data_IF_164137115565
#
_entry.id   IF_164137115565
#
_cell.length_a   1.000
_cell.length_b   1.000
_cell.length_c   1.000
_cell.angle_alpha   90.00
_cell.angle_beta   90.00
_cell.angle_gamma   90.00
#
_symmetry.space_group_name_H-M   'P 1'
#
loop_
_entity.id
_entity.type
_entity.pdbx_description
1 polymer ?
#
# COMPACT_ATOMS: atom_id res chain seq x y z
N UNK A 1 27.17 25.94 -17.82
CA UNK A 1 26.47 25.09 -16.87
C UNK A 1 25.00 25.68 -17.30
N UNK A 2 24.34 24.37 -17.90
CA UNK A 2 22.73 25.12 -18.26
C UNK A 2 22.01 25.00 -17.15
N UNK A 3 21.66 26.64 -16.59
CA UNK A 3 20.38 26.56 -15.69
C UNK A 3 19.10 26.02 -16.37
N UNK A 4 18.71 24.60 -15.91
CA UNK A 4 17.67 24.19 -16.07
C UNK A 4 16.41 25.73 -15.83
N UNK A 5 15.80 26.45 -16.16
CA UNK A 5 15.11 27.34 -16.29
C UNK A 5 13.58 26.23 -15.53
N UNK A 6 13.78 26.19 -13.87
CA UNK A 6 13.02 25.03 -13.15
C UNK A 6 11.60 26.04 -13.74
N UNK A 7 10.79 25.59 -14.75
CA UNK A 7 9.44 26.25 -14.73
C UNK A 7 8.66 26.11 -13.64
N UNK A 8 8.59 27.81 -13.12
CA UNK A 8 7.98 28.15 -11.73
C UNK A 8 6.90 27.53 -11.91
N UNK A 9 6.06 26.63 -11.40
CA UNK A 9 4.77 25.97 -11.32
C UNK A 9 3.23 26.51 -10.89
N UNK A 10 3.94 28.28 -9.90
CA UNK A 10 2.81 28.62 -9.94
C UNK A 10 2.38 29.57 -11.05
N UNK A 11 3.60 29.78 -12.09
CA UNK A 11 3.47 30.53 -13.23
C UNK A 11 1.85 30.27 -13.59
N UNK A 12 1.70 28.87 -13.57
CA UNK A 12 0.52 28.78 -14.94
C UNK A 12 -1.08 28.88 -13.80
N UNK A 13 -1.10 28.82 -12.29
CA UNK A 13 -1.47 29.55 -11.54
C UNK A 13 -2.14 31.00 -11.20
N UNK A 14 -1.20 31.49 -11.48
CA UNK A 14 -1.24 33.28 -11.63
C UNK A 14 -1.78 33.22 -12.70
N UNK A 15 -1.75 32.85 -14.18
CA UNK A 15 -2.43 33.01 -14.80
C UNK A 15 -4.04 32.75 -15.06
N UNK A 16 -4.11 31.80 -14.22
CA UNK A 16 -5.97 31.26 -13.43
C UNK A 16 -6.53 32.69 -12.44
N UNK A 17 -5.57 33.44 -12.61
CA UNK A 17 -5.88 34.24 -11.56
C UNK A 17 -6.10 34.05 -10.39
N UNK A 18 -5.50 33.03 -9.60
CA UNK A 18 -5.29 32.72 -8.35
C UNK A 18 -4.36 33.42 -7.74
N UNK A 19 -5.07 33.29 -6.47
CA UNK A 19 -4.17 33.88 -5.44
C UNK A 19 -3.11 33.18 -4.76
N UNK A 20 -2.31 33.43 -3.77
CA UNK A 20 -1.39 32.68 -3.18
C UNK A 20 -1.97 31.94 -2.39
N UNK A 21 -2.86 32.43 -1.23
CA UNK A 21 -3.47 31.25 -0.44
C UNK A 21 -4.31 30.24 -1.34
N UNK A 22 -5.38 30.65 -2.52
CA UNK A 22 -5.74 29.45 -3.29
C UNK A 22 -5.13 28.45 -3.99
N UNK A 23 -3.93 29.15 -4.08
CA UNK A 23 -2.64 27.93 -4.50
C UNK A 23 -2.05 27.01 -3.49
N UNK A 24 -2.42 28.08 -1.89
CA UNK A 24 -1.54 26.62 -0.99
C UNK A 24 -2.51 25.64 -0.67
N UNK A 25 -4.44 26.04 -1.17
CA UNK A 25 -5.28 25.69 -1.40
C UNK A 25 -5.12 24.19 -1.96
N UNK A 26 -4.83 24.76 -3.35
CA UNK A 26 -4.68 23.25 -4.36
C UNK A 26 -3.10 22.46 -4.01
N UNK A 27 -2.30 23.13 -3.03
CA UNK A 27 -1.61 22.15 -2.55
C UNK A 27 -2.03 20.74 -1.19
N UNK A 28 -3.04 21.26 -0.90
CA UNK A 28 -4.33 20.35 -0.05
C UNK A 28 -4.71 19.78 -0.67
N UNK A 29 -5.99 20.15 -1.30
CA UNK A 29 -6.65 19.41 -2.06
C UNK A 29 -7.66 19.90 -3.49
N UNK A 30 -6.90 20.33 -4.68
CA UNK A 30 -6.81 20.53 -5.63
C UNK A 30 -7.32 19.01 -6.85
N UNK A 31 -7.64 18.92 -7.85
CA UNK A 31 -7.97 18.43 -9.14
C UNK A 31 -8.36 18.37 -10.43
N UNK A 32 -7.84 17.63 -10.97
CA UNK A 32 -8.79 18.43 -12.64
C UNK A 32 -9.78 17.49 -12.39
N UNK A 33 -11.07 17.78 -13.28
CA UNK A 33 -12.14 17.19 -13.41
C UNK A 33 -12.44 17.23 -14.57
N UNK A 34 -12.54 15.85 -15.81
CA UNK A 34 -13.12 16.05 -17.43
C UNK A 34 -14.34 15.66 -16.78
N UNK A 35 -15.29 16.88 -17.84
CA UNK A 35 -16.64 17.03 -18.15
C UNK A 35 -16.89 16.83 -19.74
N UNK A 36 -18.10 15.95 -19.95
CA UNK A 36 -18.19 15.63 -21.37
C UNK A 36 -19.80 16.68 -21.54
N UNK A 37 -20.08 17.27 -21.98
CA UNK A 37 -21.11 18.44 -22.27
C UNK A 37 -21.70 18.41 -23.72
N UNK A 38 -22.58 18.04 -23.89
CA UNK A 38 -23.04 17.10 -25.14
C UNK A 38 -22.22 16.11 -25.84
N UNK A 39 -22.74 15.57 -27.56
CA UNK A 39 -22.38 14.55 -28.25
C UNK A 39 -21.06 14.96 -28.11
N UNK A 40 -20.65 15.49 -28.74
CA UNK A 40 -18.70 15.21 -28.31
C UNK A 40 -17.63 16.64 -27.75
N UNK A 41 -18.58 17.59 -26.98
CA UNK A 41 -17.24 18.49 -26.99
C UNK A 41 -16.95 18.14 -24.90
N UNK A 42 -15.56 18.29 -24.39
CA UNK A 42 -15.10 17.49 -23.50
C UNK A 42 -14.23 18.82 -22.64
N UNK A 43 -14.72 19.18 -21.56
CA UNK A 43 -14.32 20.50 -20.69
C UNK A 43 -13.60 19.95 -19.73
N UNK A 44 -12.37 20.96 -18.95
CA UNK A 44 -11.96 20.55 -17.82
C UNK A 44 -11.82 21.00 -17.10
N UNK A 45 -12.25 21.00 -15.60
CA UNK A 45 -12.66 21.99 -14.79
C UNK A 45 -11.52 21.26 -13.54
N UNK A 46 -10.81 22.72 -13.03
CA UNK A 46 -10.16 22.71 -12.02
C UNK A 46 -11.01 22.66 -10.42
N UNK A 47 -10.69 22.01 -9.27
CA UNK A 47 -11.71 21.55 -8.83
C UNK A 47 -10.93 21.73 -7.38
N UNK A 48 -11.34 22.90 -6.30
CA UNK A 48 -10.78 22.68 -4.78
C UNK A 48 -11.68 23.43 -4.06
N UNK A 49 -11.02 23.34 -2.82
CA UNK A 49 -12.24 24.10 -1.60
C UNK A 49 -11.11 25.34 -0.94
N UNK A 50 -11.68 25.93 -0.59
CA UNK A 50 -10.91 27.39 -0.11
C UNK A 50 -11.95 28.17 1.02
N UNK A 51 -11.84 28.39 2.16
CA UNK A 51 -12.26 28.91 3.02
C UNK A 51 -13.92 28.34 3.21
N UNK A 52 -13.90 26.68 3.24
CA UNK A 52 -15.35 26.19 3.62
C UNK A 52 -15.93 26.03 2.27
N UNK A 53 -15.73 26.41 1.15
CA UNK A 53 -16.30 26.33 0.00
C UNK A 53 -15.73 25.70 -1.05
N UNK A 54 -16.25 24.91 -1.93
CA UNK A 54 -15.79 24.52 -3.49
C UNK A 54 -15.84 25.50 -4.75
N UNK A 55 -14.62 25.47 -4.78
CA UNK A 55 -14.00 26.77 -5.91
C UNK A 55 -14.11 25.47 -7.06
N UNK A 56 -14.56 26.57 -8.56
CA UNK A 56 -14.49 25.76 -10.04
C UNK A 56 -13.54 26.87 -11.02
N UNK A 57 -12.54 26.22 -11.40
CA UNK A 57 -12.35 26.99 -12.49
C UNK A 57 -12.33 26.35 -13.56
N UNK A 58 -12.72 26.60 -14.41
CA UNK A 58 -12.84 25.95 -16.21
C UNK A 58 -11.59 26.83 -16.97
N UNK A 59 -11.39 25.36 -16.62
CA UNK A 59 -9.82 25.32 -18.36
C UNK A 59 -10.16 25.10 -19.54
N UNK A 60 -11.36 25.07 -19.83
CA UNK A 60 -11.90 25.14 -21.40
C UNK A 60 -11.36 23.36 -21.76
N UNK A 61 -11.46 23.58 -23.44
CA UNK A 61 -11.29 22.28 -24.26
C UNK A 61 -9.43 22.13 -24.60
N UNK A 62 -8.67 23.34 -23.87
CA UNK A 62 -7.36 23.17 -24.42
C UNK A 62 -6.40 22.30 -23.91
N UNK A 63 -6.30 21.17 -24.42
CA UNK A 63 -5.33 20.30 -23.73
C UNK A 63 -4.26 20.88 -23.35
N UNK A 64 -3.52 21.43 -24.18
CA UNK A 64 -1.84 21.76 -23.42
C UNK A 64 -2.19 22.97 -21.88
N UNK A 65 -2.85 23.58 -21.86
CA UNK A 65 -3.03 24.14 -21.03
C UNK A 65 -3.96 23.29 -19.65
N UNK A 66 -4.36 22.37 -20.08
CA UNK A 66 -4.71 20.87 -18.96
C UNK A 66 -3.63 20.51 -18.26
N UNK A 67 -2.94 19.95 -19.18
CA UNK A 67 -1.39 19.18 -19.22
C UNK A 67 -0.67 20.04 -18.38
N UNK A 68 -0.26 21.58 -18.05
CA UNK A 68 0.48 22.09 -18.30
C UNK A 68 0.09 22.39 -16.11
N UNK A 69 -1.57 22.57 -16.14
CA UNK A 69 -1.77 22.77 -14.76
C UNK A 69 -1.97 21.10 -14.27
N UNK A 70 -1.96 19.96 -14.56
CA UNK A 70 -2.12 18.94 -14.25
C UNK A 70 -0.74 18.40 -13.73
N UNK A 71 0.24 19.07 -14.53
CA UNK A 71 1.59 19.09 -14.00
C UNK A 71 2.27 19.92 -12.97
N UNK A 72 1.70 20.73 -12.71
CA UNK A 72 2.06 21.99 -11.77
C UNK A 72 1.47 21.67 -10.82
N UNK A 73 0.09 20.90 -10.82
CA UNK A 73 -0.11 20.22 -9.38
C UNK A 73 0.03 19.12 -8.84
N UNK A 74 0.55 17.77 -9.79
CA UNK A 74 1.12 17.25 -9.64
C UNK A 74 2.71 17.83 -8.91
N UNK A 75 3.61 18.28 -9.53
CA UNK A 75 4.72 18.83 -8.31
C UNK A 75 4.59 19.91 -6.71
N UNK A 76 3.30 20.09 -7.05
CA UNK A 76 3.18 21.10 -5.36
C UNK A 76 2.49 19.98 -4.78
N UNK A 77 1.42 19.09 -5.50
CA UNK A 77 0.85 18.18 -3.93
C UNK A 77 1.70 16.78 -4.30
N UNK A 78 3.12 16.68 -4.52
CA UNK A 78 3.96 15.37 -4.64
C UNK A 78 4.76 15.25 -3.41
N UNK A 79 4.69 15.88 -2.32
CA UNK A 79 5.20 15.60 -0.97
C UNK A 79 3.94 14.66 -0.64
N UNK A 80 3.11 15.28 -0.02
CA UNK A 80 1.30 15.55 0.06
C UNK A 80 1.05 13.60 -0.06
N UNK A 81 0.99 13.43 -1.18
CA UNK A 81 0.29 12.33 -2.11
C UNK A 81 1.37 11.30 -1.41
N UNK A 82 2.81 11.34 -1.56
CA UNK A 82 4.33 10.75 -0.87
C UNK A 82 3.67 10.29 0.41
N UNK A 83 3.21 11.62 1.52
CA UNK A 83 2.96 10.98 2.80
C UNK A 83 1.63 9.90 2.88
N UNK A 84 0.65 10.48 2.07
CA UNK A 84 -0.67 9.76 2.00
C UNK A 84 -0.23 8.17 1.52
N UNK A 85 0.73 7.80 0.06
CA UNK A 85 0.90 6.56 -0.17
C UNK A 85 1.55 6.07 0.96
N UNK A 86 2.36 6.45 1.79
CA UNK A 86 3.19 6.07 3.37
C UNK A 86 2.32 5.50 4.06
N UNK A 87 1.29 6.72 4.54
CA UNK A 87 0.33 6.45 5.44
C UNK A 87 -0.54 5.04 5.29
N UNK A 88 -0.91 4.78 3.87
CA UNK A 88 -2.15 4.15 3.79
C UNK A 88 -1.45 2.63 3.49
N UNK A 89 0.23 2.89 2.91
CA UNK A 89 0.80 1.52 2.95
C UNK A 89 1.32 0.82 4.58
N UNK A 90 1.54 1.78 5.23
CA UNK A 90 1.47 1.60 6.64
C UNK A 90 -0.13 0.77 7.31
N UNK A 91 -1.07 1.94 6.93
CA UNK A 91 -2.57 1.14 7.52
C UNK A 91 -2.62 -0.43 6.91
N UNK A 92 -2.28 -0.67 4.91
CA UNK A 92 -2.08 -1.91 4.54
C UNK A 92 -1.64 -3.01 5.19
N UNK A 93 -0.63 -2.95 5.50
CA UNK A 93 0.62 -3.66 6.35
C UNK A 93 -0.11 -4.44 7.73
N UNK A 94 -0.67 -3.36 8.70
CA UNK A 94 -1.14 -3.43 9.57
C UNK A 94 -2.74 -4.37 9.20
N UNK A 95 -3.60 -4.07 8.36
CA UNK A 95 -4.46 -4.61 7.91
C UNK A 95 -4.27 -6.65 7.65
N UNK A 96 -3.26 -6.14 6.86
CA UNK A 96 -2.98 -8.11 6.36
C UNK A 96 -2.63 -8.88 7.46
N UNK A 97 -1.67 -7.77 8.54
CA UNK A 97 -1.24 -8.51 9.69
C UNK A 97 -2.41 -9.10 10.56
N UNK A 98 -3.31 -8.47 10.72
CA UNK A 98 -4.72 -8.93 11.72
C UNK A 98 -5.43 -9.28 10.64
N UNK A 99 -5.58 -9.63 9.79
CA UNK A 99 -6.57 -10.77 8.50
C UNK A 99 -5.71 -11.64 8.89
N UNK A 100 -4.15 -11.66 8.49
CA UNK A 100 -3.37 -13.01 8.50
C UNK A 100 -3.41 -13.83 9.84
N UNK A 101 -3.49 -13.25 11.22
CA UNK A 101 -3.66 -13.90 12.24
C UNK A 101 -5.43 -14.35 12.86
N UNK A 102 -6.33 -13.17 12.01
CA UNK A 102 -7.81 -14.06 12.15
C UNK A 102 -7.78 -15.47 11.28
N UNK A 103 -7.42 -15.57 10.53
CA UNK A 103 -7.16 -16.97 9.29
C UNK A 103 -6.69 -17.91 10.05
N UNK A 104 -5.60 -17.47 10.40
CA UNK A 104 -4.60 -18.81 11.50
C UNK A 104 -5.02 -19.28 12.59
N UNK A 105 -5.53 -18.35 13.33
CA UNK A 105 -5.79 -18.67 14.64
C UNK A 105 -6.72 -19.73 14.60
N UNK A 106 -7.41 -20.09 14.12
CA UNK A 106 -7.95 -21.66 14.06
C UNK A 106 -7.26 -22.60 13.74
N UNK A 107 -6.73 -22.30 12.95
CA UNK A 107 -5.64 -23.98 12.58
C UNK A 107 -4.57 -23.87 13.29
N UNK A 108 -3.97 -22.96 13.59
CA UNK A 108 -3.05 -23.07 14.58
C UNK A 108 -3.80 -23.54 16.64
N UNK A 109 -4.86 -23.46 16.75
CA UNK A 109 -5.36 -24.10 17.93
C UNK A 109 -5.83 -25.43 17.50
N UNK A 110 -6.21 -25.88 16.37
CA UNK A 110 -6.20 -27.47 16.15
C UNK A 110 -4.78 -27.96 16.07
N UNK A 111 -3.65 -27.36 15.88
CA UNK A 111 -2.70 -27.78 15.84
C UNK A 111 -2.08 -27.70 17.56
N UNK A 112 -2.50 -27.32 18.27
CA UNK A 112 -2.18 -27.02 19.79
C UNK A 112 -0.84 -25.68 19.74
N UNK A 113 -1.37 -24.60 19.03
CA UNK A 113 -0.58 -23.39 19.12
C UNK A 113 -1.32 -22.20 19.30
N UNK A 114 -1.49 -21.48 19.40
CA UNK A 114 -2.14 -19.75 19.96
C UNK A 114 -0.93 -18.63 19.51
N UNK A 115 -1.96 -17.63 19.02
CA UNK A 115 -0.68 -16.24 19.19
C UNK A 115 -0.98 -15.24 20.55
N UNK A 116 0.59 -15.31 21.02
CA UNK A 116 0.75 -14.71 22.35
C UNK A 116 1.18 -13.17 21.73
N UNK A 117 0.58 -12.40 21.33
CA UNK A 117 0.71 -11.29 20.68
C UNK A 117 0.91 -11.18 18.90
N UNK A 118 2.05 -11.17 18.46
CA UNK A 118 2.21 -11.62 17.43
C UNK A 118 3.31 -13.10 17.00
N UNK A 119 3.55 -14.22 18.53
CA UNK A 119 4.12 -14.47 18.74
C UNK A 119 3.42 -16.24 18.72
N UNK A 120 3.88 -16.67 18.01
CA UNK A 120 2.93 -18.48 18.33
C UNK A 120 3.64 -19.12 19.05
N UNK A 121 3.05 -19.76 20.00
CA UNK A 121 3.59 -20.13 21.12
C UNK A 121 2.81 -22.01 21.24
N UNK A 122 3.48 -22.54 21.48
CA UNK A 122 2.29 -24.06 22.02
C UNK A 122 1.49 -24.14 23.18
N UNK A 123 0.42 -24.62 23.04
CA UNK A 123 -0.39 -24.49 24.11
C UNK A 123 0.05 -25.14 25.65
N UNK A 124 -0.23 -24.83 26.69
CA UNK A 124 0.73 -25.62 28.16
C UNK A 124 -0.61 -26.88 28.16
N UNK A 125 -0.48 -28.19 28.16
CA UNK A 125 -1.71 -29.01 27.90
C UNK A 125 -2.41 -29.38 29.68
N UNK A 126 -1.91 -27.61 30.58
CA UNK A 126 -2.27 -27.85 31.90
C UNK A 126 -3.59 -26.92 32.08
N UNK A 127 -3.86 -26.11 31.41
CA UNK A 127 -4.72 -24.80 31.28
C UNK A 127 -5.85 -24.83 30.00
N UNK A 128 -6.51 -26.21 30.41
CA UNK A 128 -8.07 -25.74 29.55
C UNK A 128 -8.89 -24.75 29.42
N UNK A 129 -9.00 -23.75 28.60
CA UNK A 129 -9.44 -22.59 28.80
C UNK A 129 -9.20 -21.46 29.90
N UNK A 130 -8.24 -20.56 29.25
CA UNK A 130 -8.04 -19.11 29.76
C UNK A 130 -8.22 -18.17 28.41
N UNK A 131 -9.61 -17.27 28.12
CA UNK A 131 -10.05 -16.01 27.42
C UNK A 131 -9.65 -16.28 26.06
N UNK A 132 -10.46 -17.06 25.04
CA UNK A 132 -11.33 -16.36 24.24
C UNK A 132 -12.69 -15.65 24.83
N UNK A 133 -12.82 -14.79 25.03
CA UNK A 133 -13.94 -14.22 25.84
C UNK A 133 -14.69 -13.37 24.09
N UNK A 134 -15.20 -14.51 23.71
CA UNK A 134 -15.75 -14.14 22.34
C UNK A 134 -16.62 -12.77 22.44
N UNK A 135 -16.18 -12.01 21.75
CA UNK A 135 -16.70 -10.78 21.84
C UNK A 135 -18.18 -10.80 20.54
N UNK A 136 -19.35 -11.09 21.05
CA UNK A 136 -20.30 -11.28 19.86
C UNK A 136 -20.03 -10.75 18.42
N UNK A 137 -19.51 -10.96 17.40
CA UNK A 137 -19.20 -10.86 16.29
C UNK A 137 -20.65 -10.65 15.80
N UNK A 138 -21.23 -9.44 15.12
CA UNK A 138 -22.50 -9.27 14.68
C UNK A 138 -22.31 -10.07 13.07
N UNK A 139 -23.15 -10.57 12.76
CA UNK A 139 -22.89 -11.60 11.54
C UNK A 139 -23.68 -10.70 10.63
N UNK A 140 -23.53 -9.59 9.67
CA UNK A 140 -23.99 -9.48 8.74
C UNK A 140 -22.43 -8.20 8.20
N UNK A 141 -21.74 -8.47 7.50
CA UNK A 141 -20.84 -8.09 6.43
C UNK A 141 -20.69 -8.96 5.61
N UNK A 142 -21.14 -9.70 4.77
CA UNK A 142 -20.71 -10.92 3.54
C UNK A 142 -19.74 -10.23 2.77
N UNK A 143 -18.74 -10.52 2.37
CA UNK A 143 -17.95 -9.78 1.53
C UNK A 143 -18.50 -10.41 0.10
N UNK A 144 -19.00 -9.43 -1.03
CA UNK A 144 -19.92 -10.49 -2.06
C UNK A 144 -18.38 -10.60 -2.91
N UNK A 145 -18.64 -12.08 -3.27
CA UNK A 145 -17.33 -12.12 -4.77
C UNK A 145 -17.52 -11.64 -5.87
N UNK A 146 -16.86 -10.28 -5.93
CA UNK A 146 -16.29 -10.23 -7.27
C UNK A 146 -14.94 -10.70 -7.71
N UNK A 147 -14.63 -12.44 -8.23
CA UNK A 147 -13.08 -12.33 -8.68
C UNK A 147 -13.25 -11.64 -10.27
N UNK A 148 -12.29 -10.91 -10.31
CA UNK A 148 -12.29 -10.85 -11.99
C UNK A 148 -11.41 -12.09 -12.47
N UNK A 149 -12.22 -12.44 -13.55
CA UNK A 149 -11.71 -13.65 -14.40
C UNK A 149 -10.14 -13.06 -14.86
N UNK A 150 -8.82 -13.39 -14.82
CA UNK A 150 -7.77 -12.89 -15.30
C UNK A 150 -7.74 -13.61 -16.66
N UNK A 151 -7.97 -12.92 -17.72
CA UNK A 151 -7.47 -13.77 -19.36
C UNK A 151 -6.30 -14.18 -19.19
N UNK A 152 -5.90 -15.37 -19.76
CA UNK A 152 -4.70 -15.74 -19.86
C UNK A 152 -4.37 -15.20 -21.01
N UNK A 153 -3.00 -14.39 -20.89
CA UNK A 153 -2.20 -13.51 -21.87
C UNK A 153 -0.90 -14.45 -22.32
N UNK A 154 -0.62 -14.53 -23.63
CA UNK A 154 -0.02 -14.91 -24.52
C UNK A 154 1.50 -14.71 -24.01
N UNK A 155 2.66 -15.70 -23.90
CA UNK A 155 3.83 -15.44 -23.52
C UNK A 155 4.74 -14.48 -24.94
N UNK A 156 5.19 -13.44 -25.03
CA UNK A 156 5.74 -12.54 -25.39
C UNK A 156 7.31 -12.51 -24.59
N UNK A 157 8.32 -12.31 -25.51
CA UNK A 157 9.50 -12.77 -25.38
C UNK A 157 10.79 -11.53 -24.45
N UNK A 158 11.41 -12.54 -23.45
CA UNK A 158 12.30 -11.50 -22.41
C UNK A 158 13.12 -10.70 -22.75
N UNK A 159 12.22 -9.02 -22.68
CA UNK A 159 13.05 -8.11 -21.86
C UNK A 159 13.82 -8.43 -20.61
N UNK A 160 14.54 -7.82 -20.64
CA UNK A 160 15.40 -7.74 -18.77
C UNK A 160 14.18 -7.47 -17.84
N UNK A 161 13.92 -8.34 -17.50
CA UNK A 161 12.99 -7.51 -16.56
C UNK A 161 13.62 -7.38 -15.03
N UNK A 162 13.02 -6.32 -14.45
CA UNK A 162 13.49 -5.67 -13.92
C UNK A 162 13.73 -6.34 -12.31
N UNK A 163 14.71 -5.81 -11.68
CA UNK A 163 14.79 -7.07 -10.07
C UNK A 163 13.54 -7.13 -9.41
N UNK A 164 12.78 -5.76 -9.34
CA UNK A 164 11.69 -5.66 -8.55
C UNK A 164 10.59 -6.98 -9.52
N UNK A 165 10.35 -7.38 -10.70
CA UNK A 165 9.67 -8.17 -11.35
C UNK A 165 10.27 -9.91 -11.17
N UNK A 166 11.34 -9.98 -10.82
CA UNK A 166 12.25 -11.04 -10.64
C UNK A 166 11.22 -11.40 -8.93
N UNK A 167 11.73 -10.77 -8.67
CA UNK A 167 11.13 -10.52 -6.85
C UNK A 167 9.78 -11.23 -6.47
N UNK A 168 8.59 -9.96 -7.44
CA UNK A 168 7.63 -10.52 -7.39
C UNK A 168 6.58 -12.14 -7.72
N UNK A 169 8.04 -12.51 -9.29
CA UNK A 169 7.59 -13.84 -9.35
C UNK A 169 7.96 -14.58 -8.84
N UNK A 170 9.18 -14.83 -7.79
CA UNK A 170 9.37 -15.81 -6.61
C UNK A 170 8.44 -15.97 -5.60
N UNK A 171 7.60 -14.38 -5.41
CA UNK A 171 6.63 -14.22 -4.55
C UNK A 171 5.35 -15.40 -4.72
N UNK A 172 5.12 -14.77 -5.74
CA UNK A 172 3.74 -15.88 -6.76
C UNK A 172 4.44 -17.60 -6.70
N UNK A 173 5.46 -17.74 -7.09
CA UNK A 173 6.24 -18.99 -7.16
C UNK A 173 6.12 -20.03 -5.73
N UNK A 174 6.39 -19.20 -5.01
CA UNK A 174 6.54 -19.93 -3.31
C UNK A 174 5.02 -19.66 -3.01
N UNK A 175 3.67 -18.84 -2.75
CA UNK A 175 2.64 -18.96 -2.84
C UNK A 175 2.08 -20.20 -3.81
N UNK A 176 2.14 -20.11 -4.95
CA UNK A 176 1.87 -21.60 -5.66
C UNK A 176 2.62 -22.52 -5.15
N UNK A 177 3.89 -23.05 -4.26
CA UNK A 177 4.58 -24.12 -3.94
C UNK A 177 3.37 -24.20 -2.98
N UNK A 178 2.89 -23.10 -2.06
CA UNK A 178 2.89 -23.58 -0.31
C UNK A 178 1.15 -23.90 -0.51
N UNK A 179 0.29 -23.13 -1.63
CA UNK A 179 -1.21 -23.83 -2.39
C UNK A 179 -1.62 -25.05 -2.34
N UNK A 180 -0.11 -25.87 -2.87
CA UNK A 180 0.12 -27.23 -3.50
C UNK A 180 0.47 -28.05 -1.56
N UNK A 181 0.64 -27.26 -0.82
CA UNK A 181 0.58 -28.14 0.82
C UNK A 181 -0.01 -28.99 0.73
N UNK A 182 -0.10 -30.62 1.15
CA UNK A 182 -1.48 -31.44 1.68
C UNK A 182 -1.72 -30.58 2.98
N UNK A 183 -1.24 -30.10 4.06
CA UNK A 183 -1.84 -29.56 5.32
C UNK A 183 -2.20 -28.58 5.11
N UNK A 184 -3.43 -28.05 5.90
CA UNK A 184 -4.58 -26.96 5.02
C UNK A 184 -3.28 -25.63 6.55
N UNK A 185 -3.25 -26.31 7.20
CA UNK A 185 -2.08 -25.05 8.04
C UNK A 185 -0.88 -25.00 7.87
N UNK A 186 -0.11 -25.90 6.90
CA UNK A 186 1.13 -25.38 5.95
C UNK A 186 0.69 -24.45 5.18
N UNK A 187 -0.25 -24.91 4.16
CA UNK A 187 -0.25 -24.36 2.85
C UNK A 187 -1.00 -23.10 3.27
N UNK A 188 -1.97 -22.24 4.75
CA UNK A 188 -2.29 -21.40 4.40
C UNK A 188 -1.48 -20.42 5.90
N UNK A 189 -0.18 -21.31 6.03
CA UNK A 189 0.73 -20.28 6.40
C UNK A 189 2.00 -19.66 5.04
N UNK A 190 2.42 -20.50 4.64
CA UNK A 190 2.96 -20.20 3.24
C UNK A 190 2.60 -19.25 2.39
N UNK A 191 1.06 -19.25 2.14
CA UNK A 191 -0.51 -17.85 1.65
C UNK A 191 -0.01 -16.47 2.13
N UNK A 192 0.01 -17.18 3.82
CA UNK A 192 0.10 -15.67 4.94
C UNK A 192 1.36 -14.92 4.46
N UNK A 193 2.35 -15.90 4.50
CA UNK A 193 4.41 -15.62 4.37
C UNK A 193 4.23 -14.76 2.60
N UNK A 194 3.42 -15.51 1.61
CA UNK A 194 3.86 -14.77 0.83
C UNK A 194 3.28 -13.06 0.40
N UNK A 195 1.86 -13.54 1.20
CA UNK A 195 0.83 -11.89 1.21
C UNK A 195 1.68 -11.02 1.92
N UNK A 196 2.47 -11.33 2.94
CA UNK A 196 3.49 -10.32 3.91
C UNK A 196 4.72 -10.11 2.96
N UNK A 197 5.46 -11.05 2.24
CA UNK A 197 6.42 -10.74 1.51
C UNK A 197 6.14 -9.54 0.44
N UNK A 198 4.60 -9.86 -0.21
CA UNK A 198 4.29 -8.61 -1.04
C UNK A 198 3.93 -6.95 -0.82
N UNK A 199 3.87 -6.99 0.23
CA UNK A 199 3.14 -5.95 1.31
C UNK A 199 4.78 -5.66 1.74
N UNK A 200 5.30 -6.06 2.02
CA UNK A 200 6.96 -5.62 2.26
C UNK A 200 7.77 -5.38 1.33
N UNK A 201 7.56 -5.93 0.38
CA UNK A 201 8.24 -5.70 -0.71
C UNK A 201 7.55 -4.38 -1.62
N UNK A 202 6.11 -3.98 -1.35
CA UNK A 202 5.72 -2.65 -2.12
C UNK A 202 6.32 -1.23 -0.80
N UNK A 203 6.50 -2.02 0.06
CA UNK A 203 6.30 -1.02 1.59
C UNK A 203 7.81 -0.52 1.16
N UNK A 204 8.93 -1.68 0.65
CA UNK A 204 10.61 -1.26 0.34
C UNK A 204 10.56 -0.41 -0.79
N UNK A 205 9.77 -0.52 -1.68
CA UNK A 205 9.94 0.60 -2.91
C UNK A 205 9.64 1.37 -2.24
N UNK A 206 8.45 1.77 -1.72
CA UNK A 206 8.25 3.06 -1.59
C UNK A 206 8.84 4.08 -0.25
N UNK A 207 9.69 3.08 0.05
CA UNK A 207 10.72 4.03 1.71
C UNK A 207 11.88 4.09 0.57
N UNK A 208 11.93 3.38 -0.84
CA UNK A 208 12.93 3.97 -1.63
C UNK A 208 12.65 5.09 -2.57
N UNK A 209 11.69 5.11 -2.70
CA UNK A 209 11.30 6.36 -3.57
C UNK A 209 10.96 6.74 -2.52
N UNK A 210 11.17 7.51 -1.30
CA UNK A 210 11.20 8.47 -0.39
C UNK A 210 12.14 8.96 0.24
N UNK A 211 13.22 7.89 0.66
CA UNK A 211 14.43 8.26 1.14
C UNK A 211 15.38 8.65 0.16
N UNK A 212 15.88 10.26 0.60
CA UNK A 212 16.67 10.66 -0.40
C UNK A 212 17.47 9.70 -0.67
N UNK A 213 18.47 9.78 -2.23
CA UNK A 213 19.52 8.77 -1.96
C UNK A 213 20.84 9.11 -1.64
N UNK A 214 20.94 10.14 -1.34
CA UNK A 214 21.59 10.70 -0.54
C UNK A 214 21.14 10.54 0.96
N UNK A 215 21.55 9.74 1.88
CA UNK A 215 21.46 9.90 3.48
C UNK A 215 21.76 10.99 3.96
N UNK A 216 22.50 11.66 3.66
CA UNK A 216 23.16 13.10 4.09
C UNK A 216 22.70 13.99 4.19
N UNK A 217 21.08 14.32 3.50
CA UNK A 217 20.44 15.55 3.17
C UNK A 217 18.96 15.01 4.07
N UNK A 218 19.09 14.69 4.98
CA UNK A 218 17.82 14.64 6.33
C UNK A 218 17.96 16.01 6.70
N UNK A 219 17.60 17.34 5.80
CA UNK A 219 17.88 18.92 6.45
C UNK A 219 17.05 19.10 7.28
N UNK A 220 15.34 18.36 7.48
CA UNK A 220 14.53 18.79 8.26
C UNK A 220 13.80 16.94 9.33
N UNK A 221 14.28 17.00 10.34
CA UNK A 221 13.63 15.88 11.36
C UNK A 221 12.18 15.37 10.94
N UNK A 222 11.28 16.62 10.50
CA UNK A 222 9.94 16.47 10.34
C UNK A 222 9.53 15.29 8.84
N UNK A 223 10.72 15.49 8.07
CA UNK A 223 10.74 14.15 7.54
C UNK A 223 10.88 12.47 7.62
N UNK A 224 11.46 12.17 8.45
CA UNK A 224 11.89 11.62 9.29
C UNK A 224 10.50 10.54 10.43
N UNK A 225 9.93 11.42 10.49
CA UNK A 225 8.45 10.67 11.30
C UNK A 225 7.59 10.44 10.60
N UNK A 226 7.43 10.93 9.17
CA UNK A 226 6.67 10.73 8.22
C UNK A 226 7.05 9.04 7.45
N UNK A 227 8.14 8.31 7.53
CA UNK A 227 9.07 7.13 7.02
C UNK A 227 9.00 6.37 8.80
N UNK A 228 8.71 7.02 9.77
CA UNK A 228 9.01 5.92 10.74
C UNK A 228 8.05 4.96 10.85
N UNK A 229 6.72 5.40 10.79
CA UNK A 229 5.62 4.17 10.94
C UNK A 229 5.39 3.05 10.00
N UNK A 230 6.30 3.71 8.33
CA UNK A 230 6.12 2.74 7.38
C UNK A 230 7.39 1.66 7.61
N UNK A 231 8.71 2.07 8.24
CA UNK A 231 9.96 1.45 8.90
C UNK A 231 9.57 0.83 9.95
N UNK A 232 8.62 0.94 11.21
CA UNK A 232 8.35 -0.10 12.00
C UNK A 232 6.92 -0.81 11.74
N UNK A 233 6.47 -0.91 10.29
CA UNK A 233 5.30 -1.55 9.87
C UNK A 233 6.00 -2.67 8.93
N UNK A 234 7.24 -2.20 8.39
CA UNK A 234 8.41 -2.90 7.51
C UNK A 234 9.04 -4.12 8.41
N UNK A 235 9.68 -3.65 9.84
CA UNK A 235 10.46 -4.23 10.68
C UNK A 235 9.55 -5.23 11.23
N UNK A 236 7.74 -4.95 11.41
CA UNK A 236 7.13 -6.17 12.42
C UNK A 236 6.91 -7.40 10.98
N UNK A 237 6.65 -6.94 10.13
CA UNK A 237 6.57 -7.98 9.03
C UNK A 237 7.89 -9.23 8.52
N UNK A 238 8.81 -8.52 8.72
CA UNK A 238 9.86 -9.03 8.77
C UNK A 238 10.23 -10.02 9.75
N UNK A 239 9.85 -9.79 11.22
CA UNK A 239 9.94 -10.32 12.51
C UNK A 239 8.52 -11.72 12.36
N UNK A 240 7.98 -11.23 11.70
CA UNK A 240 6.53 -11.77 11.21
C UNK A 240 6.53 -12.83 10.50
N UNK A 241 7.19 -12.87 9.43
CA UNK A 241 7.76 -13.83 8.34
C UNK A 241 8.41 -14.69 8.60
N UNK A 242 9.63 -14.35 9.52
CA UNK A 242 10.68 -15.12 10.09
C UNK A 242 10.16 -16.11 11.38
N UNK A 243 8.80 -15.92 12.09
CA UNK A 243 8.52 -16.61 12.99
C UNK A 243 7.36 -17.94 12.57
N UNK A 244 7.19 -16.91 10.63
CA UNK A 244 6.02 -18.16 10.58
C UNK A 244 7.01 -18.97 9.79
N UNK A 245 8.25 -18.73 9.21
CA UNK A 245 9.02 -19.63 9.16
C UNK A 245 9.81 -20.92 9.80
N UNK A 246 9.81 -20.07 10.84
CA UNK A 246 10.25 -20.63 12.54
C UNK A 246 9.14 -21.99 12.54
N UNK A 247 8.26 -21.59 12.35
CA UNK A 247 6.87 -22.21 12.71
C UNK A 247 6.87 -23.25 11.80
N UNK A 248 7.24 -23.41 10.77
CA UNK A 248 6.85 -24.11 9.24
C UNK A 248 7.59 -24.92 9.81
N UNK A 249 9.03 -25.02 10.02
CA UNK A 249 10.17 -25.77 10.19
C UNK A 249 9.66 -26.99 11.39
N UNK A 250 9.47 -26.47 12.52
CA UNK A 250 8.77 -27.02 13.53
C UNK A 250 7.52 -28.18 13.84
N UNK A 251 6.71 -27.55 12.24
CA UNK A 251 5.80 -28.44 11.84
C UNK A 251 6.26 -29.56 10.87
N UNK A 252 7.27 -29.56 10.52
CA UNK A 252 7.84 -30.67 9.90
C UNK A 252 8.59 -31.22 10.39
N UNK A 253 9.55 -31.18 11.40
CA UNK A 253 9.70 -32.01 12.34
C UNK A 253 8.93 -33.70 13.15
N UNK A 254 9.09 -34.76 12.07
CA UNK A 254 8.22 -35.67 13.21
C UNK A 254 7.99 -35.56 14.09
N UNK A 255 6.92 -35.48 15.23
CA UNK A 255 6.20 -35.66 16.22
C UNK A 255 7.53 -37.05 16.74
N UNK A 256 8.24 -37.35 17.92
CA UNK A 256 9.25 -38.23 18.33
C UNK A 256 7.74 -39.61 19.07
#
# INVERSE_FOLDING_TARGET
MKFDHKEDPFAVFRSLNLTDEQVEALRTQGFVSRERRGENRIYFKLRFRFQGRQLVRCLGAKAALVRRVEQALAKIQAQRKRRAQLTNAARRSRQTLRLTRLLLAPLLQAAGFQFHGLAVRKIRSGRTNCSLRRKKMNPSEHPSDDVPQIAAEETCPAAEASPTDCRQQRIRDYLHQSLAETSPLRANLGAANADLMTVALHLKGLLEGALPKTLEVFEDFEDFDQVKPVLDSLLRMYKQMERFAQLDARLSEPLP
#
